data_IF_575882880094
#
_entry.id   IF_575882880094
#
_cell.length_a   1.000
_cell.length_b   1.000
_cell.length_c   1.000
_cell.angle_alpha   90.00
_cell.angle_beta   90.00
_cell.angle_gamma   90.00
#
_symmetry.space_group_name_H-M   'P 1'
#
loop_
_entity.id
_entity.type
_entity.pdbx_description
1 polymer ?
#
# COMPACT_ATOMS: atom_id res chain seq x y z
N UNK A 1 -7.80 11.06 0.08
CA UNK A 1 -6.64 10.43 -1.08
C UNK A 1 -6.10 9.20 -0.79
N UNK A 2 -6.90 8.19 -1.51
CA UNK A 2 -6.66 6.44 -1.10
C UNK A 2 -4.72 6.03 -1.74
N UNK A 3 -4.08 5.18 -0.97
CA UNK A 3 -3.08 4.85 -1.04
C UNK A 3 -2.76 3.43 -1.37
N UNK A 4 -1.97 2.67 -1.64
CA UNK A 4 -2.18 1.59 -1.91
C UNK A 4 -0.53 0.55 -1.91
N UNK A 5 -0.30 -0.69 -1.38
CA UNK A 5 1.03 -1.12 -1.40
C UNK A 5 0.14 -2.84 -1.28
N UNK A 6 0.51 -3.37 -2.56
CA UNK A 6 0.56 -4.95 -2.44
C UNK A 6 1.82 -5.72 -2.29
N UNK A 7 1.15 -6.75 -1.41
CA UNK A 7 2.33 -7.24 -0.71
C UNK A 7 3.64 -8.48 -1.93
N UNK A 8 3.98 -9.02 -1.00
CA UNK A 8 5.49 -10.00 -1.94
C UNK A 8 4.35 -10.72 -3.02
N UNK A 9 5.42 -10.48 -4.80
CA UNK A 9 4.59 -11.37 -5.06
C UNK A 9 4.24 -12.89 -4.93
N UNK A 10 3.16 -13.28 -5.32
CA UNK A 10 2.08 -14.26 -5.01
C UNK A 10 1.60 -14.26 -4.06
N UNK A 11 1.64 -13.51 -2.84
CA UNK A 11 0.79 -13.28 -2.07
C UNK A 11 -0.60 -13.12 -2.55
N UNK A 12 -0.97 -12.10 -3.23
CA UNK A 12 -1.61 -11.40 -3.56
C UNK A 12 -3.01 -10.73 -2.80
N UNK A 13 -2.29 -10.22 -1.52
CA UNK A 13 -2.67 -9.32 -0.42
C UNK A 13 -1.97 -7.79 -1.44
N UNK A 14 -3.19 -6.63 -1.39
CA UNK A 14 -3.03 -5.51 -1.12
C UNK A 14 -3.92 -4.37 0.23
N UNK A 15 -3.16 -3.68 0.59
CA UNK A 15 -3.63 -2.94 2.00
C UNK A 15 -3.76 -1.56 1.49
N UNK A 16 -5.11 -0.80 1.63
CA UNK A 16 -5.18 0.09 1.14
C UNK A 16 -5.69 1.41 2.48
N UNK A 17 -5.23 2.49 2.49
CA UNK A 17 -5.48 3.39 3.52
C UNK A 17 -5.72 4.65 3.05
N UNK A 18 -6.18 5.82 4.06
CA UNK A 18 -6.08 7.33 3.44
C UNK A 18 -5.07 8.41 3.78
N UNK A 19 -3.94 7.45 4.12
CA UNK A 19 -2.21 8.08 4.40
C UNK A 19 -1.44 6.47 4.09
N UNK A 20 -0.04 7.34 3.91
CA UNK A 20 0.84 5.98 3.61
C UNK A 20 0.75 5.44 5.00
N UNK A 21 1.18 5.98 6.20
CA UNK A 21 1.22 5.66 7.34
C UNK A 21 0.33 4.81 8.30
N UNK A 22 -0.97 4.65 7.15
CA UNK A 22 -1.76 4.03 7.52
C UNK A 22 -1.84 2.51 6.80
N UNK A 23 -1.25 2.62 5.32
CA UNK A 23 -0.80 1.43 4.65
C UNK A 23 0.50 0.92 5.40
N UNK A 24 1.48 1.33 6.06
CA UNK A 24 2.60 0.96 6.51
C UNK A 24 2.01 0.54 7.53
N UNK A 25 0.83 0.63 8.41
CA UNK A 25 0.93 -0.46 9.82
C UNK A 25 -0.22 -1.84 9.34
N UNK A 26 -0.83 -1.50 8.05
CA UNK A 26 -2.03 -2.54 7.71
C UNK A 26 -0.58 -3.33 7.09
N UNK A 27 0.53 -3.22 6.81
CA UNK A 27 1.43 -3.95 5.64
C UNK A 27 2.27 -4.66 7.00
N UNK A 28 2.70 -3.93 7.95
CA UNK A 28 2.99 -4.74 9.02
C UNK A 28 2.51 -5.71 9.88
N UNK A 29 1.41 -5.30 9.79
CA UNK A 29 0.49 -6.78 10.42
C UNK A 29 0.36 -7.64 9.57
N UNK A 30 -0.38 -7.71 8.60
CA UNK A 30 0.22 -8.68 7.18
C UNK A 30 1.40 -9.40 7.18
N UNK A 31 2.38 -8.50 7.26
CA UNK A 31 3.80 -9.31 6.74
C UNK A 31 4.14 -9.94 8.20
N UNK A 32 3.64 -9.83 9.42
CA UNK A 32 3.90 -10.50 10.55
C UNK A 32 3.06 -12.08 10.83
N UNK A 33 1.45 -11.50 10.37
CA UNK A 33 0.83 -12.85 10.81
C UNK A 33 1.01 -14.05 9.23
N UNK A 34 1.34 -13.40 8.09
CA UNK A 34 1.53 -14.30 6.97
C UNK A 34 2.21 -14.82 6.56
N UNK A 35 3.99 -14.21 7.12
CA UNK A 35 5.35 -14.42 6.46
C UNK A 35 6.36 -14.26 7.37
N UNK A 36 5.46 -14.14 8.81
CA UNK A 36 6.60 -14.10 10.15
C UNK A 36 7.78 -13.32 10.00
N UNK A 37 7.69 -12.30 9.54
CA UNK A 37 8.22 -11.37 8.68
C UNK A 37 8.03 -10.08 8.88
N UNK A 38 8.00 -9.38 10.23
CA UNK A 38 7.98 -8.24 10.50
C UNK A 38 8.70 -7.12 9.84
N UNK A 39 8.37 -6.06 9.15
CA UNK A 39 8.75 -5.05 8.56
C UNK A 39 8.28 -3.60 9.65
N UNK A 40 9.13 -2.58 9.29
CA UNK A 40 9.40 -1.52 10.16
C UNK A 40 7.96 -0.58 9.28
N UNK A 41 6.67 -0.34 9.93
CA UNK A 41 5.41 -0.04 9.46
C UNK A 41 5.48 1.90 8.50
N UNK A 42 6.98 2.42 9.05
CA UNK A 42 7.05 3.92 8.19
C UNK A 42 8.00 3.32 6.90
N UNK A 43 9.04 2.35 6.76
CA UNK A 43 9.69 1.62 5.82
C UNK A 43 8.61 1.58 5.05
N UNK A 44 7.78 0.52 5.25
CA UNK A 44 6.43 -0.21 4.00
C UNK A 44 5.72 1.01 3.91
N UNK A 45 5.20 2.41 4.83
CA UNK A 45 4.10 3.04 4.52
C UNK A 45 5.23 3.57 2.97
N UNK A 46 6.52 4.34 3.03
CA UNK A 46 7.07 5.30 2.00
C UNK A 46 6.85 4.36 0.46
N UNK A 47 6.52 2.90 0.39
CA UNK A 47 6.40 2.04 -0.67
C UNK A 47 5.16 2.29 -1.01
N UNK A 48 4.66 2.95 -0.36
CA UNK A 48 2.75 2.99 -0.89
C UNK A 48 2.32 3.80 -1.90
N UNK A 49 2.40 3.31 -2.98
CA UNK A 49 1.47 4.11 -4.31
C UNK A 49 -0.03 5.03 -3.98
N UNK A 50 0.20 6.24 -4.60
CA UNK A 50 -1.01 6.85 -4.46
C UNK A 50 -1.83 6.35 -5.47
N UNK A 51 -3.18 6.21 -4.85
CA UNK A 51 -4.07 5.70 -5.92
C UNK A 51 -4.80 6.76 -6.95
N UNK A 52 -4.68 6.95 -8.14
CA UNK A 52 -5.36 7.31 -8.99
C UNK A 52 -6.47 6.77 -9.63
N UNK A 53 -7.61 7.43 -9.42
CA UNK A 53 -8.61 6.69 -10.47
C UNK A 53 -8.76 6.95 -11.67
N UNK A 54 -9.31 6.28 -12.33
CA UNK A 54 -8.92 6.13 -13.77
C UNK A 54 -9.29 7.68 -14.89
N UNK A 55 -9.98 8.24 -13.97
CA UNK A 55 -10.79 9.37 -14.24
C UNK A 55 -10.06 10.79 -14.73
N UNK A 56 -8.79 10.88 -13.10
CA UNK A 56 -7.75 11.74 -12.53
C UNK A 56 -6.88 11.29 -13.93
N UNK A 57 -6.15 10.61 -14.65
CA UNK A 57 -5.66 10.17 -15.42
C UNK A 57 -6.07 10.60 -16.67
N UNK A 58 -7.23 10.89 -17.20
CA UNK A 58 -7.71 11.24 -18.57
C UNK A 58 -7.74 12.67 -18.35
N UNK A 59 -7.64 13.83 -17.42
CA UNK A 59 -7.78 15.04 -17.39
C UNK A 59 -5.98 15.61 -17.13
N UNK A 60 -5.49 14.54 -17.14
CA UNK A 60 -3.57 14.77 -16.81
C UNK A 60 -3.25 14.93 -18.54
N UNK A 61 -3.93 14.11 -19.40
CA UNK A 61 -3.52 13.98 -20.79
C UNK A 61 -4.54 15.00 -21.83
N UNK A 62 -4.75 16.23 -21.27
CA UNK A 62 -5.42 17.02 -21.79
C UNK A 62 -5.05 18.19 -21.80
#
# INVERSE_FOLDING_TARGET
MEYELTCLYGCGHTSTADSREGVGVLVMEHMDDEHDTPVDPLEAGELALKRFDGASLRQARQ
#
